data_IF_250980114324
#
_entry.id   IF_250980114324
#
_cell.length_a   1.000
_cell.length_b   1.000
_cell.length_c   1.000
_cell.angle_alpha   90.00
_cell.angle_beta   90.00
_cell.angle_gamma   90.00
#
_symmetry.space_group_name_H-M   'P 1'
#
loop_
_entity.id
_entity.type
_entity.pdbx_description
1 polymer ?
#
# COMPACT_ATOMS: atom_id res chain seq x y z
N UNK A 1 3.87 -25.11 -3.96
CA UNK A 1 4.42 -24.12 -4.32
C UNK A 1 4.82 -23.86 -2.82
N UNK A 2 6.26 -23.40 -3.00
CA UNK A 2 7.20 -22.91 -1.91
C UNK A 2 7.29 -21.28 -1.39
N UNK A 3 7.33 -21.26 -0.18
CA UNK A 3 6.92 -20.04 0.67
C UNK A 3 7.42 -18.56 0.27
N UNK A 4 9.20 -19.24 -0.11
CA UNK A 4 10.02 -18.39 -0.79
C UNK A 4 9.39 -17.59 -2.01
N UNK A 5 8.67 -18.76 -2.62
CA UNK A 5 8.61 -18.03 -4.31
C UNK A 5 7.13 -17.19 -3.93
N UNK A 6 6.24 -17.28 -2.92
CA UNK A 6 5.59 -16.61 -2.94
C UNK A 6 5.79 -14.86 -2.44
N UNK A 7 6.76 -15.06 -1.47
CA UNK A 7 7.09 -14.07 -1.09
C UNK A 7 7.69 -12.71 -2.06
N UNK A 8 8.32 -13.90 -2.87
CA UNK A 8 8.97 -13.50 -4.05
C UNK A 8 8.06 -12.56 -5.15
N UNK A 9 7.71 -12.79 -5.39
CA UNK A 9 5.66 -12.73 -5.95
C UNK A 9 5.35 -11.39 -5.27
N UNK A 10 5.25 -11.34 -4.20
CA UNK A 10 4.80 -9.83 -3.67
C UNK A 10 5.61 -9.27 -3.57
N UNK A 11 6.62 -9.10 -3.39
CA UNK A 11 7.67 -8.00 -3.78
C UNK A 11 7.73 -7.52 -5.17
N UNK A 12 7.78 -8.49 -5.94
CA UNK A 12 7.98 -8.57 -7.63
C UNK A 12 6.69 -7.39 -7.97
N UNK A 13 5.49 -7.75 -7.43
CA UNK A 13 4.50 -6.91 -7.54
C UNK A 13 4.41 -5.63 -7.28
N UNK A 14 4.93 -5.24 -5.86
CA UNK A 14 5.38 -3.91 -5.30
C UNK A 14 6.13 -3.45 -6.13
N UNK A 15 7.20 -3.67 -6.26
CA UNK A 15 8.30 -2.99 -7.14
C UNK A 15 7.63 -2.92 -8.30
N UNK A 16 7.33 -3.31 -9.24
CA UNK A 16 6.98 -3.36 -10.53
C UNK A 16 5.68 -2.49 -10.65
N UNK A 17 4.92 -2.55 -9.59
CA UNK A 17 3.72 -0.84 -9.63
C UNK A 17 4.64 0.22 -9.41
N UNK A 18 5.51 0.18 -8.33
CA UNK A 18 5.96 1.34 -8.06
C UNK A 18 7.05 1.94 -9.21
N UNK A 19 7.93 1.38 -9.90
CA UNK A 19 8.51 1.57 -11.15
C UNK A 19 7.32 2.21 -11.97
N UNK A 20 6.22 1.91 -12.25
CA UNK A 20 5.30 2.20 -13.19
C UNK A 20 4.41 3.73 -12.95
N UNK A 21 4.21 3.49 -11.49
CA UNK A 21 3.97 4.38 -10.80
C UNK A 21 5.10 5.72 -11.03
N UNK A 22 6.22 5.96 -10.95
CA UNK A 22 7.68 6.83 -10.90
C UNK A 22 7.63 7.16 -12.71
N UNK A 23 7.08 5.83 -13.80
CA UNK A 23 7.27 6.30 -15.21
C UNK A 23 6.03 7.21 -15.54
N UNK A 24 4.86 6.49 -15.06
CA UNK A 24 4.04 7.25 -14.78
C UNK A 24 3.84 9.20 -14.51
N UNK A 25 4.55 9.16 -13.52
CA UNK A 25 5.03 10.70 -13.08
C UNK A 25 6.09 11.29 -13.69
N UNK A 26 6.86 11.00 -14.46
CA UNK A 26 8.05 11.56 -15.44
C UNK A 26 7.43 11.72 -16.92
N UNK A 27 6.16 11.21 -17.42
CA UNK A 27 5.63 11.38 -18.53
C UNK A 27 4.64 12.38 -18.69
N UNK A 28 4.39 12.46 -17.24
CA UNK A 28 2.99 12.85 -16.61
C UNK A 28 3.91 15.24 -16.63
N UNK A 29 4.98 15.30 -16.12
CA UNK A 29 5.70 16.05 -15.74
C UNK A 29 6.29 16.38 -16.77
N UNK A 30 6.65 15.52 -18.27
CA UNK A 30 7.22 16.10 -19.31
C UNK A 30 6.19 16.44 -20.55
N UNK A 31 4.79 15.92 -20.17
CA UNK A 31 3.86 16.22 -21.12
C UNK A 31 2.93 17.30 -20.99
N UNK A 32 3.13 17.81 -19.34
CA UNK A 32 2.68 19.10 -18.59
C UNK A 32 3.97 20.24 -19.30
N UNK A 33 4.99 20.02 -19.27
CA UNK A 33 6.01 21.05 -19.63
C UNK A 33 5.88 21.51 -21.09
N UNK A 34 5.58 20.37 -21.93
CA UNK A 34 5.61 20.34 -23.26
C UNK A 34 4.37 21.13 -24.20
N UNK A 35 3.43 20.24 -23.18
CA UNK A 35 2.30 20.80 -24.06
C UNK A 35 1.24 21.52 -23.46
N UNK A 36 1.39 21.51 -21.88
CA UNK A 36 0.29 22.28 -21.46
C UNK A 36 -0.86 21.23 -20.99
N UNK A 37 -1.76 22.00 -20.32
CA UNK A 37 -2.97 21.06 -19.98
C UNK A 37 -3.62 20.79 -21.59
N UNK A 38 -3.90 19.29 -21.18
CA UNK A 38 -4.47 19.20 -22.69
C UNK A 38 -5.86 19.02 -23.02
N UNK A 39 -6.33 19.74 -21.94
CA UNK A 39 -7.86 20.34 -22.06
C UNK A 39 -8.21 21.76 -21.72
N UNK A 40 -8.77 22.79 -21.86
CA UNK A 40 -9.42 24.26 -21.38
C UNK A 40 -10.58 23.49 -20.54
N UNK A 41 -10.19 23.44 -19.16
CA UNK A 41 -11.43 23.48 -18.31
C UNK A 41 -11.69 25.32 -17.92
N UNK A 42 -13.12 25.22 -17.71
CA UNK A 42 -13.40 25.83 -16.42
C UNK A 42 -13.28 25.90 -15.04
N UNK A 43 -13.17 26.91 -14.26
CA UNK A 43 -12.73 26.85 -12.97
C UNK A 43 -13.88 25.56 -12.25
N UNK A 44 -15.49 25.78 -12.43
CA UNK A 44 -16.59 24.80 -11.47
C UNK A 44 -15.84 23.37 -12.15
N UNK A 45 -15.89 23.17 -13.37
CA UNK A 45 -15.27 21.43 -13.78
C UNK A 45 -14.24 21.40 -12.89
N UNK A 46 -13.19 22.50 -13.38
CA UNK A 46 -11.71 21.78 -12.55
C UNK A 46 -11.90 21.34 -10.93
N UNK A 47 -12.70 22.36 -10.21
CA UNK A 47 -12.68 22.43 -8.68
C UNK A 47 -13.94 20.84 -8.40
N UNK A 48 -14.93 21.00 -9.28
CA UNK A 48 -15.43 19.58 -8.91
C UNK A 48 -14.58 18.14 -9.17
N UNK A 49 -13.72 18.23 -10.17
CA UNK A 49 -13.06 17.34 -10.73
C UNK A 49 -11.94 16.75 -9.56
N UNK A 50 -11.37 17.98 -9.03
CA UNK A 50 -10.80 18.01 -7.70
C UNK A 50 -11.45 17.34 -6.58
N UNK A 51 -12.44 18.14 -6.24
CA UNK A 51 -13.09 17.25 -4.98
C UNK A 51 -13.34 16.02 -5.28
N UNK A 52 -13.78 15.22 -6.50
CA UNK A 52 -14.54 13.73 -6.68
C UNK A 52 -13.00 13.28 -6.51
N UNK A 53 -11.84 13.59 -7.37
CA UNK A 53 -10.38 13.20 -6.51
C UNK A 53 -9.93 13.17 -5.26
N UNK A 54 -10.39 14.36 -4.26
CA UNK A 54 -10.20 13.91 -3.12
C UNK A 54 -10.56 12.68 -2.34
N UNK A 55 -12.18 13.10 -2.59
CA UNK A 55 -12.76 12.55 -1.73
C UNK A 55 -12.96 10.65 -2.36
N UNK A 56 -12.93 10.31 -3.53
CA UNK A 56 -12.21 8.77 -3.96
C UNK A 56 -10.71 8.61 -3.29
N UNK A 57 -9.74 9.36 -2.90
CA UNK A 57 -8.68 9.31 -2.32
C UNK A 57 -9.08 9.12 -0.58
N UNK A 58 -9.56 9.97 -0.01
CA UNK A 58 -9.96 10.03 0.97
C UNK A 58 -10.99 8.60 1.99
N UNK A 59 -11.80 8.04 1.08
CA UNK A 59 -12.67 7.06 1.28
C UNK A 59 -11.64 5.80 0.87
N UNK A 60 -10.95 6.02 -0.69
CA UNK A 60 -10.66 4.57 -1.11
C UNK A 60 -9.00 3.91 -0.71
N UNK A 61 -8.50 5.16 0.16
CA UNK A 61 -7.41 4.62 1.33
C UNK A 61 -7.77 4.05 2.32
N UNK A 62 -8.58 4.22 3.17
CA UNK A 62 -8.92 3.46 4.09
C UNK A 62 -9.91 2.50 4.05
N UNK A 63 -10.96 2.59 3.09
CA UNK A 63 -11.29 1.20 2.47
C UNK A 63 -10.49 0.27 2.02
N UNK A 64 -9.09 0.41 1.40
CA UNK A 64 -8.33 -0.44 1.14
C UNK A 64 -7.51 -1.25 2.00
N UNK A 65 -7.60 -0.49 3.36
CA UNK A 65 -6.90 -1.06 4.30
C UNK A 65 -8.11 -2.24 5.18
N UNK A 66 -9.22 -1.41 5.27
CA UNK A 66 -10.40 -1.99 5.84
C UNK A 66 -10.10 -3.29 5.25
N UNK A 67 -10.96 -3.62 3.49
CA UNK A 67 -10.50 -4.34 2.72
C UNK A 67 -9.55 -5.63 3.80
N UNK A 68 -8.32 -5.19 3.32
CA UNK A 68 -7.02 -6.41 3.42
C UNK A 68 -7.38 -6.61 4.77
N UNK A 69 -7.72 -5.80 6.35
CA UNK A 69 -7.57 -6.34 7.25
C UNK A 69 -8.77 -6.81 7.54
N UNK A 70 -9.74 -6.77 7.00
CA UNK A 70 -10.90 -7.83 7.03
C UNK A 70 -10.74 -9.33 6.70
N UNK A 71 -9.86 -9.41 5.29
CA UNK A 71 -9.60 -10.30 4.79
C UNK A 71 -8.21 -11.59 5.39
N UNK A 72 -7.62 -10.68 5.80
CA UNK A 72 -5.88 -10.75 6.43
C UNK A 72 -6.82 -11.70 7.63
N UNK A 73 -7.69 -11.15 8.66
CA UNK A 73 -8.13 -11.63 10.01
C UNK A 73 -8.98 -13.01 9.68
N UNK A 74 -9.80 -13.33 8.87
CA UNK A 74 -10.38 -14.38 8.62
C UNK A 74 -9.69 -15.63 7.52
N UNK A 75 -8.26 -15.64 7.65
CA UNK A 75 -7.41 -16.44 6.94
C UNK A 75 -7.27 -17.71 7.87
N UNK A 76 -8.01 -18.43 8.04
CA UNK A 76 -7.89 -19.83 8.79
C UNK A 76 -6.43 -20.14 9.13
N UNK A 77 -6.42 -20.28 10.69
CA UNK A 77 -5.18 -21.01 10.85
C UNK A 77 -4.47 -21.79 10.87
N UNK A 78 -5.47 -23.05 10.77
CA UNK A 78 -4.98 -24.25 10.91
C UNK A 78 -4.27 -24.57 9.21
N UNK A 79 -4.24 -23.71 7.87
CA UNK A 79 -3.88 -23.77 6.75
C UNK A 79 -2.40 -23.95 7.00
N UNK A 80 -1.58 -24.80 6.09
CA UNK A 80 -0.01 -24.38 6.37
C UNK A 80 0.40 -23.16 5.62
N UNK A 81 1.27 -22.51 5.98
CA UNK A 81 1.63 -21.19 5.75
C UNK A 81 1.93 -20.81 4.70
N UNK A 82 2.01 -21.72 3.40
CA UNK A 82 1.87 -21.39 2.20
C UNK A 82 0.49 -20.80 1.62
N UNK A 83 -0.30 -21.54 1.94
CA UNK A 83 -1.60 -21.77 1.86
C UNK A 83 -2.48 -20.05 2.32
N UNK A 84 -2.16 -19.88 3.66
CA UNK A 84 -2.16 -18.54 3.99
C UNK A 84 -1.61 -17.30 3.54
N UNK A 85 -0.39 -17.11 3.41
CA UNK A 85 0.63 -16.80 2.06
C UNK A 85 0.02 -16.03 0.82
N UNK A 86 -0.64 -17.48 0.15
CA UNK A 86 -1.34 -17.03 -0.89
C UNK A 86 -2.53 -16.25 -0.77
N UNK A 87 -3.34 -16.35 0.10
CA UNK A 87 -4.83 -15.66 0.64
C UNK A 87 -4.55 -14.01 1.18
N UNK A 88 -3.08 -13.88 2.02
CA UNK A 88 -2.56 -12.78 2.35
C UNK A 88 -2.23 -11.93 0.80
N UNK A 89 -1.29 -12.52 -0.45
CA UNK A 89 -0.98 -12.32 -1.75
C UNK A 89 -2.29 -11.75 -2.20
N UNK A 90 -3.39 -11.81 -2.30
CA UNK A 90 -4.60 -11.70 -3.07
C UNK A 90 -5.40 -10.43 -2.40
N UNK A 91 -4.93 -10.28 -1.26
CA UNK A 91 -5.86 -9.19 -0.82
C UNK A 91 -4.94 -8.13 -0.28
N UNK A 92 -3.70 -8.08 -0.67
CA UNK A 92 -2.34 -7.28 -0.54
C UNK A 92 -2.45 -7.01 -1.83
N UNK A 93 -2.86 -7.39 -2.93
CA UNK A 93 -2.87 -7.17 -4.01
C UNK A 93 -3.89 -5.96 -4.56
N UNK A 94 -5.03 -6.65 -3.94
CA UNK A 94 -6.23 -5.58 -3.89
C UNK A 94 -5.78 -4.28 -3.71
N UNK A 95 -5.50 -4.15 -2.55
CA UNK A 95 -5.05 -3.61 -1.74
C UNK A 95 -3.87 -2.13 -2.59
N UNK A 96 -3.09 -2.87 -3.02
CA UNK A 96 -2.09 -1.94 -3.66
C UNK A 96 -2.55 -1.45 -5.38
N UNK A 97 -3.30 -2.32 -5.42
CA UNK A 97 -3.71 -1.56 -6.86
C UNK A 97 -4.84 -0.63 -6.88
N UNK A 98 -5.57 -0.35 -5.66
CA UNK A 98 -6.51 0.32 -5.12
C UNK A 98 -5.61 1.75 -4.91
N UNK A 99 -4.74 1.53 -4.56
CA UNK A 99 -3.89 3.34 -3.92
C UNK A 99 -3.30 3.44 -5.29
N UNK A 100 -2.84 2.43 -5.93
CA UNK A 100 -2.31 2.55 -7.51
C UNK A 100 -3.10 3.73 -8.22
N UNK A 101 -4.32 2.83 -8.43
CA UNK A 101 -5.33 3.62 -9.37
C UNK A 101 -5.86 4.88 -8.90
N UNK A 102 -5.63 5.44 -7.72
CA UNK A 102 -6.34 6.19 -7.11
C UNK A 102 -4.88 7.20 -7.43
N UNK A 103 -3.99 6.81 -7.05
CA UNK A 103 -2.46 7.73 -7.53
C UNK A 103 -2.24 8.32 -9.26
N UNK A 104 -2.37 6.93 -10.08
CA UNK A 104 -3.12 7.40 -11.35
C UNK A 104 -3.88 8.25 -11.78
N UNK A 105 -4.83 8.32 -10.93
CA UNK A 105 -6.20 9.62 -11.54
C UNK A 105 -5.68 10.76 -10.87
N UNK A 106 -4.83 10.90 -9.68
CA UNK A 106 -3.93 11.96 -9.59
C UNK A 106 -3.12 12.55 -10.51
N UNK A 107 -1.99 11.75 -11.23
CA UNK A 107 -1.48 12.11 -12.64
C UNK A 107 -2.39 12.56 -13.78
N UNK A 108 -3.21 11.47 -13.75
CA UNK A 108 -4.39 11.61 -14.94
C UNK A 108 -4.63 13.35 -15.12
N UNK A 109 -5.49 13.59 -14.01
CA UNK A 109 -5.83 14.74 -13.63
C UNK A 109 -4.86 16.13 -13.29
N UNK A 110 -3.76 15.65 -13.38
CA UNK A 110 -2.17 16.75 -13.87
C UNK A 110 -2.36 16.98 -15.12
N UNK A 111 -2.60 15.91 -15.68
CA UNK A 111 -2.10 16.48 -17.24
C UNK A 111 -3.18 17.23 -17.88
N UNK A 112 -4.36 16.65 -17.43
CA UNK A 112 -5.57 17.44 -18.18
C UNK A 112 -5.81 19.00 -17.80
N UNK A 113 -5.08 19.27 -16.78
CA UNK A 113 -5.56 20.64 -16.14
C UNK A 113 -4.35 21.28 -15.91
N UNK A 114 -3.01 20.78 -15.54
CA UNK A 114 -2.13 21.20 -15.47
C UNK A 114 -1.50 22.45 -13.75
N UNK A 115 -2.48 21.55 -12.89
CA UNK A 115 -2.85 21.84 -11.26
C UNK A 115 -2.12 20.95 -10.29
N UNK A 116 -0.61 21.51 -10.03
CA UNK A 116 0.05 20.82 -9.20
C UNK A 116 -0.76 20.50 -7.72
N UNK A 117 -1.89 21.30 -7.67
CA UNK A 117 -2.98 20.58 -6.09
C UNK A 117 -2.84 18.85 -6.65
N UNK A 118 -2.79 18.60 -8.12
CA UNK A 118 -3.37 16.88 -8.48
C UNK A 118 -1.93 16.30 -7.72
N UNK A 119 -0.93 16.75 -8.13
CA UNK A 119 0.60 16.33 -8.02
C UNK A 119 0.73 15.93 -6.08
N UNK A 120 0.28 17.18 -5.55
CA UNK A 120 0.12 17.07 -4.39
C UNK A 120 -1.13 15.96 -3.58
N UNK A 121 -1.87 15.26 -4.13
CA UNK A 121 -2.90 14.47 -4.00
C UNK A 121 -1.73 12.56 -4.60
N UNK A 122 -1.29 12.67 -5.87
CA UNK A 122 -0.73 11.96 -5.91
C UNK A 122 0.67 11.43 -5.08
N UNK A 123 1.20 12.83 -4.80
CA UNK A 123 2.46 12.62 -3.44
C UNK A 123 1.56 11.80 -2.09
N UNK A 124 0.91 12.54 -1.77
CA UNK A 124 0.16 11.57 -0.63
C UNK A 124 -0.19 10.19 -0.63
N UNK A 125 -0.66 10.33 -1.84
CA UNK A 125 -0.96 8.39 -2.22
C UNK A 125 -0.23 7.66 -2.94
N UNK A 126 0.99 8.02 -3.48
CA UNK A 126 2.90 7.86 -3.48
C UNK A 126 3.17 7.30 -2.18
N UNK A 127 3.05 8.23 -1.37
CA UNK A 127 3.40 7.83 0.26
C UNK A 127 2.76 6.63 1.32
N UNK A 128 1.26 7.10 1.20
CA UNK A 128 0.35 5.64 1.32
C UNK A 128 0.88 4.70 0.66
N UNK A 129 1.30 4.39 -0.42
CA UNK A 129 1.53 3.06 -1.27
C UNK A 129 3.03 2.45 -0.48
N UNK A 130 3.77 3.42 -0.56
CA UNK A 130 5.35 3.34 -0.04
C UNK A 130 5.51 2.87 1.47
N UNK A 131 4.37 3.18 2.49
CA UNK A 131 4.27 3.19 3.79
C UNK A 131 3.88 1.08 3.94
N UNK A 132 3.14 0.55 2.65
CA UNK A 132 2.69 -0.68 2.38
C UNK A 132 3.80 -1.58 2.21
N UNK A 133 4.95 -0.89 1.85
CA UNK A 133 6.00 -2.03 1.57
C UNK A 133 5.97 -3.61 2.10
N UNK A 134 5.74 -4.43 1.26
CA UNK A 134 6.05 -6.04 1.81
C UNK A 134 7.24 -6.22 2.47
N UNK A 135 7.32 -6.71 3.67
CA UNK A 135 8.48 -7.39 4.27
C UNK A 135 8.34 -8.37 5.01
N UNK A 136 9.06 -9.33 4.77
CA UNK A 136 8.66 -10.89 5.46
C UNK A 136 8.15 -10.70 6.63
N UNK A 137 9.05 -10.22 7.56
CA UNK A 137 8.44 -9.13 9.23
C UNK A 137 7.22 -8.54 9.13
N UNK A 138 6.38 -8.10 8.20
CA UNK A 138 5.37 -7.49 8.22
C UNK A 138 4.36 -7.99 7.92
N UNK A 139 4.37 -8.72 6.63
CA UNK A 139 3.42 -10.09 6.23
C UNK A 139 3.16 -11.15 7.61
N UNK A 140 4.39 -11.85 7.97
CA UNK A 140 4.23 -12.76 9.03
C UNK A 140 3.61 -11.88 10.49
N UNK A 141 3.76 -11.04 10.54
CA UNK A 141 2.81 -9.91 11.66
C UNK A 141 2.05 -9.93 11.45
N UNK A 142 1.02 -9.90 10.03
CA UNK A 142 -0.47 -9.31 9.74
C UNK A 142 -0.72 -10.67 9.51
N UNK A 143 -0.24 -11.93 9.10
CA UNK A 143 -1.02 -13.48 9.66
C UNK A 143 -0.91 -14.02 10.84
N UNK A 144 0.25 -14.13 11.24
CA UNK A 144 0.36 -14.67 12.55
C UNK A 144 0.83 -13.86 13.91
N UNK A 145 0.35 -12.72 14.38
CA UNK A 145 0.46 -12.09 15.43
C UNK A 145 0.99 -12.43 16.58
N UNK A 146 -0.02 -13.71 17.02
CA UNK A 146 0.84 -14.15 18.24
C UNK A 146 1.99 -14.70 18.16
N UNK A 147 2.71 -15.67 17.25
CA UNK A 147 3.86 -16.67 16.97
C UNK A 147 5.32 -15.65 17.01
N UNK A 148 5.07 -14.05 16.57
CA UNK A 148 5.87 -13.55 16.73
C UNK A 148 6.08 -12.69 17.95
N UNK A 149 4.97 -12.46 18.86
CA UNK A 149 4.86 -12.17 20.22
C UNK A 149 5.64 -13.11 21.17
N UNK A 150 5.67 -14.82 20.88
CA UNK A 150 6.50 -15.52 21.66
C UNK A 150 7.87 -15.56 21.31
N UNK A 151 8.20 -15.44 19.80
CA UNK A 151 9.37 -15.61 19.36
C UNK A 151 10.22 -13.87 20.03
N UNK A 152 9.68 -13.01 20.03
CA UNK A 152 10.77 -11.77 20.22
C UNK A 152 10.44 -10.81 21.66
N UNK A 153 9.01 -11.45 22.40
CA UNK A 153 8.32 -11.09 23.11
C UNK A 153 8.86 -11.22 24.65
N UNK A 154 8.87 -12.37 25.00
CA UNK A 154 10.13 -12.88 26.02
C UNK A 154 11.40 -11.43 26.50
N UNK A 155 10.22 -10.29 27.42
CA UNK A 155 11.12 -10.25 28.23
C UNK A 155 11.89 -11.28 29.34
N UNK A 156 13.30 -11.10 29.15
CA UNK A 156 13.39 -11.86 30.80
C UNK A 156 12.99 -12.16 31.71
N UNK A 157 12.44 -13.02 32.31
CA UNK A 157 11.95 -13.45 33.42
C UNK A 157 12.53 -12.79 34.18
N UNK A 158 12.92 -11.47 35.18
CA UNK A 158 13.28 -11.34 36.78
C UNK A 158 12.74 -11.96 37.55
N UNK A 159 13.24 -13.62 37.84
CA UNK A 159 13.08 -13.88 38.16
C UNK A 159 13.46 -14.99 38.58
N UNK A 160 14.86 -14.80 38.57
CA UNK A 160 16.20 -15.84 39.00
C UNK A 160 17.26 -15.31 39.56
N UNK A 161 17.20 -13.98 40.90
CA UNK A 161 17.86 -13.71 41.27
C UNK A 161 17.94 -14.28 43.09
N UNK A 162 17.07 -15.41 43.54
CA UNK A 162 16.52 -15.50 44.83
C UNK A 162 16.94 -16.81 45.28
N UNK A 163 18.19 -17.52 44.10
CA UNK A 163 18.38 -19.22 44.98
C UNK A 163 19.87 -19.11 44.85
N UNK A 164 21.00 -17.84 45.64
CA UNK A 164 22.06 -18.04 45.92
C UNK A 164 22.49 -17.10 47.61
N UNK A 165 21.71 -17.69 48.53
CA UNK A 165 21.92 -17.19 49.77
C UNK A 165 21.44 -18.32 50.68
N UNK A 166 21.97 -19.92 50.58
CA UNK A 166 22.08 -20.72 51.36
C UNK A 166 23.31 -20.92 51.63
#
# INVERSE_FOLDING_TARGET
MEANTVFKQIKFLFWSILVALLIMLLVALVVVNKIGPVVEWNLTFKENFKAVILLLSLGGIPASYIFHSKKVKHIDQDLPFVNQLQQFKRSFFIKIVTLEALALLGLIGYMLTADFTFIYVFGLLFLAYLINRPTRYSIEKEIRPETLNEKYGEKPDKNDSDDYSR
#
